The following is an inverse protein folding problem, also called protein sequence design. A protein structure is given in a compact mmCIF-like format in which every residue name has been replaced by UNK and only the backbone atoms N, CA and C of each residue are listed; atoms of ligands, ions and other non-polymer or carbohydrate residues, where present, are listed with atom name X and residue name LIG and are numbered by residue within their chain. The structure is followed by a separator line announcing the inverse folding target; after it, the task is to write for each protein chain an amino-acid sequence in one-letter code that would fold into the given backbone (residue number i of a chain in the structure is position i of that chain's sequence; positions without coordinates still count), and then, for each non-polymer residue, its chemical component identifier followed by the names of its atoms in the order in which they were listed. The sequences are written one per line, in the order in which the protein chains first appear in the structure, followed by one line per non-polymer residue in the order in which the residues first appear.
data_IF_666600574559
#
_entry.id   IF_666600574559
#
_cell.length_a   1.000
_cell.length_b   1.000
_cell.length_c   1.000
_cell.angle_alpha   90.00
_cell.angle_beta   90.00
_cell.angle_gamma   90.00
#
_symmetry.space_group_name_H-M   'P 1'
#
loop_
_entity.id
_entity.type
_entity.pdbx_description
1 polymer ?
#
# COMPACT_ATOMS: atom_id res chain seq x y z
N UNK A 1 -36.94 1.82 -4.96
CA UNK A 1 -35.96 3.25 -5.26
C UNK A 1 -34.77 2.19 -3.80
N UNK A 2 -34.07 1.09 -4.85
CA UNK A 2 -32.63 0.62 -4.59
C UNK A 2 -31.71 1.26 -4.34
N UNK A 3 -31.35 1.56 -2.49
CA UNK A 3 -29.96 2.75 -2.60
C UNK A 3 -28.89 1.87 -2.96
N UNK A 4 -28.99 1.92 -4.07
CA UNK A 4 -27.45 1.37 -5.14
C UNK A 4 -26.43 2.42 -5.39
N UNK A 5 -25.90 2.52 -4.20
CA UNK A 5 -24.73 3.31 -3.50
C UNK A 5 -23.35 2.52 -4.93
N UNK A 6 -23.84 1.08 -5.75
CA UNK A 6 -23.03 1.19 -6.52
C UNK A 6 -22.35 2.07 -7.29
N UNK A 7 -22.87 3.15 -7.83
CA UNK A 7 -21.98 4.05 -8.77
C UNK A 7 -22.03 5.45 -7.97
N UNK A 8 -22.07 5.53 -6.94
CA UNK A 8 -22.08 6.64 -6.00
C UNK A 8 -20.93 7.04 -5.09
N UNK A 9 -20.46 5.22 -4.35
CA UNK A 9 -19.58 5.08 -3.64
C UNK A 9 -18.27 4.59 -4.55
N UNK A 10 -16.88 5.26 -3.89
CA UNK A 10 -15.63 5.41 -4.58
C UNK A 10 -15.22 4.54 -3.16
N UNK A 11 -14.17 3.68 -3.77
CA UNK A 11 -12.49 3.27 -2.65
C UNK A 11 -11.41 4.03 -3.28
N UNK A 12 -11.08 4.60 -2.15
CA UNK A 12 -9.47 5.14 -2.08
C UNK A 12 -9.02 4.65 -1.55
N UNK A 13 -7.44 4.10 -2.53
CA UNK A 13 -6.53 3.84 -1.96
C UNK A 13 -5.16 4.23 -2.11
N UNK A 14 -3.73 3.68 -1.05
CA UNK A 14 -2.48 4.61 -1.25
C UNK A 14 -2.42 5.68 -0.72
N UNK A 15 -3.48 6.42 0.47
CA UNK A 15 -3.38 7.05 1.40
C UNK A 15 -2.02 7.58 2.21
N UNK A 16 -1.62 8.53 2.37
CA UNK A 16 -0.82 8.47 3.44
C UNK A 16 -1.15 8.48 4.75
N UNK A 17 -0.36 7.88 5.78
CA UNK A 17 -0.83 7.63 6.85
C UNK A 17 -1.50 8.64 7.88
N UNK A 18 -0.98 9.94 7.58
CA UNK A 18 -1.50 11.08 8.31
C UNK A 18 -2.80 11.63 7.43
N UNK A 19 -3.56 10.94 6.42
CA UNK A 19 -3.89 11.58 5.63
C UNK A 19 -5.47 11.06 6.30
N UNK A 20 -6.38 12.38 6.69
CA UNK A 20 -7.63 11.61 7.80
C UNK A 20 -9.02 11.96 6.68
N UNK A 21 -10.37 11.28 7.23
CA UNK A 21 -11.48 12.03 6.45
C UNK A 21 -11.37 13.17 6.01
N UNK A 22 -10.72 14.30 6.74
CA UNK A 22 -11.13 15.82 5.81
C UNK A 22 -10.66 15.74 5.06
N UNK A 23 -9.36 15.46 5.23
CA UNK A 23 -8.49 16.69 3.79
C UNK A 23 -8.53 15.19 2.73
N UNK A 24 -9.46 13.99 2.78
CA UNK A 24 -10.15 13.29 1.76
C UNK A 24 -10.93 13.77 1.08
N UNK A 25 -11.92 14.21 2.39
CA UNK A 25 -13.43 15.10 1.53
C UNK A 25 -13.20 16.47 0.73
N UNK A 26 -12.01 16.99 1.36
CA UNK A 26 -12.12 18.28 0.78
C UNK A 26 -11.64 18.56 -0.90
N UNK A 27 -10.70 17.16 -0.90
CA UNK A 27 -10.45 17.01 -1.91
C UNK A 27 -11.84 16.49 -3.06
N UNK A 28 -12.21 15.93 -1.94
CA UNK A 28 -13.48 14.87 -3.34
C UNK A 28 -14.46 16.24 -3.50
N UNK A 29 -14.87 17.36 -2.39
CA UNK A 29 -15.93 17.94 -2.34
C UNK A 29 -15.42 19.01 -3.98
N UNK A 30 -14.22 19.05 -4.27
CA UNK A 30 -14.48 19.70 -5.88
C UNK A 30 -15.00 19.37 -6.67
N UNK A 31 -15.27 17.94 -7.07
CA UNK A 31 -15.85 17.07 -8.05
C UNK A 31 -17.43 17.27 -7.72
N UNK A 32 -18.25 16.88 -6.73
CA UNK A 32 -19.83 17.28 -5.99
C UNK A 32 -19.85 17.37 -4.54
N UNK A 33 -21.28 16.84 -4.30
CA UNK A 33 -21.46 17.23 -2.95
C UNK A 33 -21.11 15.67 -2.16
N UNK A 34 -20.19 15.82 -0.98
CA UNK A 34 -20.22 14.15 -0.28
C UNK A 34 -21.41 13.81 0.47
N UNK A 35 -21.76 12.78 0.15
CA UNK A 35 -23.09 12.21 1.01
C UNK A 35 -21.92 11.83 2.42
N UNK A 36 -21.05 10.76 2.11
CA UNK A 36 -20.16 10.26 3.38
C UNK A 36 -18.83 10.20 2.95
N UNK A 37 -18.47 10.24 3.63
CA UNK A 37 -16.62 10.22 3.73
C UNK A 37 -16.03 8.97 5.60
N UNK A 38 -15.34 7.75 4.88
CA UNK A 38 -15.28 7.03 5.80
C UNK A 38 -13.30 7.23 5.49
N UNK A 39 -12.36 7.04 6.54
CA UNK A 39 -11.15 6.74 6.22
C UNK A 39 -10.84 5.35 7.15
N UNK A 40 -10.63 4.68 6.76
CA UNK A 40 -10.52 2.84 7.50
C UNK A 40 -9.05 3.32 8.35
N UNK A 41 -9.21 3.29 9.47
CA UNK A 41 -8.50 3.91 10.98
C UNK A 41 -8.03 2.09 11.37
N UNK A 42 -6.81 1.88 11.46
CA UNK A 42 -6.55 0.51 12.89
C UNK A 42 -6.97 1.06 14.33
N UNK A 43 -7.98 0.34 14.94
CA UNK A 43 -8.29 0.30 16.19
C UNK A 43 -7.77 0.47 17.40
N UNK A 44 -6.48 0.11 17.15
CA UNK A 44 -5.85 -0.57 18.37
C UNK A 44 -5.11 1.23 18.58
N UNK A 45 -4.34 1.57 17.37
CA UNK A 45 -3.23 2.75 17.15
C UNK A 45 -3.90 3.95 16.85
N UNK A 46 -5.04 3.69 16.03
CA UNK A 46 -6.20 5.00 15.60
C UNK A 46 -5.25 5.49 14.16
N UNK A 47 -4.10 4.75 13.81
CA UNK A 47 -3.54 5.36 12.67
C UNK A 47 -4.15 4.48 11.26
N UNK A 48 -4.58 5.52 10.51
CA UNK A 48 -4.64 5.15 9.17
C UNK A 48 -4.34 4.06 8.77
N UNK A 49 -4.93 3.02 8.13
CA UNK A 49 -4.50 2.20 7.27
C UNK A 49 -4.22 2.45 5.68
N UNK A 50 -4.21 4.13 5.11
CA UNK A 50 -4.36 4.49 3.92
C UNK A 50 -4.99 3.81 2.91
N UNK A 51 -6.58 3.21 3.31
CA UNK A 51 -7.42 3.44 2.26
C UNK A 51 -8.47 4.35 2.93
N UNK A 52 -9.94 4.22 2.54
CA UNK A 52 -11.11 4.54 2.42
C UNK A 52 -12.05 4.55 1.28
N UNK A 53 -13.29 5.04 1.36
CA UNK A 53 -14.39 5.12 1.04
C UNK A 53 -15.33 6.46 1.05
N UNK A 54 -15.66 6.63 -0.52
CA UNK A 54 -16.11 8.49 -0.39
C UNK A 54 -17.26 7.66 -0.95
N UNK A 55 -18.45 8.47 -0.81
CA UNK A 55 -20.13 8.39 -1.44
C UNK A 55 -20.28 9.87 -1.30
N UNK A 56 -20.49 10.09 -2.79
CA UNK A 56 -21.64 10.73 -3.27
C UNK A 56 -22.76 11.10 -3.02
N UNK A 57 -23.48 12.21 -3.33
CA UNK A 57 -24.53 12.48 -3.19
C UNK A 57 -25.44 11.99 -5.06
N UNK A 58 -24.54 12.77 -5.92
CA UNK A 58 -24.70 12.65 -6.89
C UNK A 58 -23.66 11.58 -7.82
N UNK A 59 -24.45 10.57 -8.57
CA UNK A 59 -23.71 9.99 -9.91
C UNK A 59 -22.81 10.34 -10.58
N UNK A 60 -23.17 11.77 -11.09
CA UNK A 60 -22.16 12.22 -11.89
C UNK A 60 -20.83 13.10 -11.30
N UNK A 61 -20.65 13.34 -9.93
CA UNK A 61 -19.64 13.79 -9.45
C UNK A 61 -19.00 12.67 -9.17
N UNK A 62 -19.48 11.45 -8.93
CA UNK A 62 -18.56 10.15 -8.59
C UNK A 62 -17.93 9.65 -9.70
N UNK A 63 -19.05 10.10 -10.98
CA UNK A 63 -18.00 9.87 -12.42
C UNK A 63 -16.96 10.42 -12.99
N UNK A 64 -16.97 11.63 -12.39
CA UNK A 64 -15.84 13.62 -12.36
C UNK A 64 -14.72 12.60 -11.92
N UNK A 65 -14.90 12.04 -10.40
CA UNK A 65 -13.91 11.87 -9.75
C UNK A 65 -12.92 10.38 -10.13
N UNK A 66 -13.31 9.70 -10.61
CA UNK A 66 -13.51 8.26 -11.35
C UNK A 66 -13.06 8.76 -12.98
N UNK A 67 -12.55 10.28 -13.36
CA UNK A 67 -11.82 10.45 -14.78
C UNK A 67 -10.31 10.63 -14.13
N UNK A 68 -10.18 11.00 -12.74
CA UNK A 68 -8.75 10.94 -12.60
C UNK A 68 -8.59 9.78 -11.48
N UNK A 69 -8.08 8.36 -12.03
CA UNK A 69 -8.21 7.35 -11.21
C UNK A 69 -6.86 7.42 -10.10
N UNK A 70 -6.00 8.17 -10.22
CA UNK A 70 -4.68 8.50 -9.29
C UNK A 70 -4.26 9.84 -8.73
N UNK A 71 -5.40 10.23 -7.89
CA UNK A 71 -5.15 12.15 -7.54
C UNK A 71 -4.26 11.86 -6.35
N UNK A 72 -3.04 12.88 -6.47
CA UNK A 72 -2.65 13.22 -5.43
C UNK A 72 -3.19 13.93 -4.08
N UNK A 73 -2.93 13.19 -3.21
CA UNK A 73 -3.25 13.51 -1.32
C UNK A 73 -2.62 13.62 -0.44
N UNK A 74 -2.37 14.77 -0.02
CA UNK A 74 -1.22 15.33 0.70
C UNK A 74 0.15 14.58 0.44
N UNK A 75 0.30 14.73 -0.92
CA UNK A 75 1.43 15.02 -1.47
C UNK A 75 1.95 13.12 -1.60
N UNK A 76 0.79 12.39 -1.31
CA UNK A 76 1.26 11.15 -2.05
C UNK A 76 -0.16 10.44 -3.36
N UNK A 77 0.63 9.67 -3.91
CA UNK A 77 -0.49 9.45 -5.01
C UNK A 77 -1.54 8.30 -4.11
N UNK A 78 -2.60 8.60 -4.37
CA UNK A 78 -3.71 7.66 -3.87
C UNK A 78 -4.15 7.29 -5.26
N UNK A 79 -5.28 6.06 -5.37
CA UNK A 79 -6.22 5.14 -6.30
C UNK A 79 -7.15 5.52 -6.01
N UNK A 80 -8.13 5.72 -7.18
CA UNK A 80 -9.50 6.26 -6.60
C UNK A 80 -10.18 4.82 -7.52
N UNK A 81 -11.40 4.21 -7.35
CA UNK A 81 -12.47 3.04 -8.34
C UNK A 81 -13.30 3.18 -7.71
N UNK A 82 -14.22 2.66 -8.40
CA UNK A 82 -15.80 2.48 -8.23
C UNK A 82 -15.38 1.53 -6.83
N UNK A 83 -16.14 1.39 -5.68
CA UNK A 83 -16.41 0.65 -4.31
C UNK A 83 -16.60 -0.59 -4.97
N UNK A 84 -17.98 -0.63 -5.79
CA UNK A 84 -18.10 -1.97 -5.99
C UNK A 84 -17.81 -2.64 -7.19
N UNK A 85 -16.45 -2.29 -7.37
CA UNK A 85 -15.58 -3.31 -8.08
C UNK A 85 -15.05 -3.98 -6.76
N UNK A 86 -14.70 -3.16 -6.05
CA UNK A 86 -14.00 -3.91 -5.33
C UNK A 86 -14.51 -4.91 -3.91
N UNK A 87 -15.93 -4.89 -4.05
CA UNK A 87 -16.75 -5.29 -2.83
C UNK A 87 -16.69 -6.89 -3.11
N UNK A 88 -16.64 -7.34 -4.16
CA UNK A 88 -16.62 -8.81 -4.72
C UNK A 88 -15.00 -9.79 -3.86
N UNK A 89 -13.92 -8.55 -2.92
CA UNK A 89 -12.40 -9.51 -2.97
C UNK A 89 -12.55 -8.72 -1.47
N UNK A 90 -13.09 -8.62 -0.79
CA UNK A 90 -13.04 -8.11 0.60
C UNK A 90 -14.16 -7.99 1.49
N UNK A 91 -14.45 -9.32 2.13
CA UNK A 91 -15.29 -9.21 3.27
C UNK A 91 -13.51 -9.40 3.97
N UNK A 92 -13.54 -8.32 4.84
CA UNK A 92 -12.35 -8.61 5.77
C UNK A 92 -12.06 -10.22 6.50
N UNK A 93 -10.76 -10.61 6.33
CA UNK A 93 -10.06 -10.77 7.88
C UNK A 93 -9.15 -10.01 8.03
N UNK A 94 -8.91 -9.59 9.55
CA UNK A 94 -7.48 -8.85 9.39
C UNK A 94 -6.81 -9.87 10.26
N UNK A 95 -5.16 -9.42 10.33
CA UNK A 95 -4.29 -10.18 11.08
C UNK A 95 -3.61 -11.53 9.97
N UNK A 96 -2.27 -11.16 9.38
CA UNK A 96 -1.66 -12.49 9.18
C UNK A 96 -0.56 -11.59 8.91
N UNK A 97 0.51 -10.67 9.63
CA UNK A 97 1.94 -10.72 9.44
C UNK A 97 2.12 -11.64 9.91
N UNK A 98 3.09 -12.70 10.33
CA UNK A 98 3.97 -13.63 10.75
C UNK A 98 5.20 -12.44 11.13
N UNK A 99 5.17 -11.49 12.35
CA UNK A 99 6.49 -11.53 12.51
C UNK A 99 7.40 -12.40 12.85
N UNK A 100 8.36 -12.42 12.86
CA UNK A 100 10.02 -13.38 13.11
C UNK A 100 9.82 -13.16 14.52
N UNK A 101 9.45 -14.83 14.55
CA UNK A 101 10.05 -15.14 15.86
C UNK A 101 11.59 -15.87 15.49
N UNK A 102 12.52 -15.63 16.42
CA UNK A 102 13.65 -16.09 16.00
C UNK A 102 14.08 -16.80 17.30
N UNK A 103 13.94 -18.35 17.63
CA UNK A 103 14.72 -19.19 18.72
C UNK A 103 14.78 -20.33 18.50
N UNK A 104 16.09 -20.61 18.51
CA UNK A 104 17.00 -22.10 18.74
C UNK A 104 16.33 -23.32 18.51
N UNK A 105 17.01 -24.17 17.99
CA UNK A 105 17.27 -25.66 18.42
C UNK A 105 16.27 -26.79 18.02
N UNK A 106 17.46 -27.51 17.33
CA UNK A 106 17.90 -28.67 16.41
C UNK A 106 16.57 -29.66 17.05
N UNK A 107 16.63 -31.21 16.29
CA UNK A 107 17.79 -32.14 16.00
C UNK A 107 17.72 -32.96 14.51
N UNK A 108 18.60 -33.10 14.05
CA UNK A 108 19.09 -34.52 13.68
C UNK A 108 18.02 -34.64 12.07
N UNK A 109 18.50 -34.18 10.61
CA UNK A 109 18.59 -35.23 9.85
C UNK A 109 19.74 -36.11 9.38
N UNK A 110 19.11 -37.23 9.27
CA UNK A 110 19.92 -38.74 9.03
C UNK A 110 20.37 -38.49 7.47
N UNK A 111 21.70 -38.31 7.29
CA UNK A 111 22.45 -39.48 6.58
C UNK A 111 21.80 -40.15 5.26
N UNK A 112 22.68 -38.92 4.02
CA UNK A 112 22.41 -39.78 2.62
C UNK A 112 24.05 -39.27 2.13
N UNK A 113 24.99 -40.20 2.47
CA UNK A 113 26.34 -39.96 1.65
C UNK A 113 26.01 -40.22 0.39
N UNK A 114 26.95 -39.07 -0.98
CA UNK A 114 28.04 -39.61 -1.19
C UNK A 114 28.76 -38.11 -1.88
N UNK A 115 30.31 -38.02 -1.41
CA UNK A 115 31.08 -36.69 -2.46
C UNK A 115 31.81 -36.84 -3.50
N UNK A 116 32.60 -36.15 -3.52
CA UNK A 116 33.22 -34.62 -3.40
C UNK A 116 33.47 -34.51 -4.69
N UNK A 117 34.42 -32.90 -5.12
CA UNK A 117 35.48 -32.26 -5.86
C UNK A 117 34.83 -31.44 -7.21
N UNK A 118 35.35 -29.98 -7.34
CA UNK A 118 36.61 -29.67 -7.32
C UNK A 118 35.83 -28.09 -7.16
N UNK A 119 36.73 -27.24 -6.05
CA UNK A 119 36.79 -25.66 -5.80
C UNK A 119 37.69 -25.69 -6.61
N UNK A 120 38.33 -24.15 -6.32
CA UNK A 120 38.54 -23.90 -7.83
C UNK A 120 39.98 -22.78 -8.18
N UNK A 121 40.21 -21.91 -9.44
CA UNK A 121 41.30 -20.98 -8.62
C UNK A 121 40.32 -19.53 -8.94
N UNK A 122 40.67 -18.87 -7.83
CA UNK A 122 40.74 -17.63 -7.72
C UNK A 122 41.60 -16.82 -9.31
N UNK A 123 40.65 -15.87 -9.22
CA UNK A 123 41.07 -14.58 -9.84
C UNK A 123 41.20 -13.25 -9.40
N UNK A 124 41.96 -12.58 -9.50
CA UNK A 124 42.41 -11.54 -8.03
C UNK A 124 42.21 -10.11 -8.34
N UNK A 125 41.84 -9.11 -7.13
CA UNK A 125 41.90 -7.69 -7.37
C UNK A 125 42.10 -6.86 -8.04
N UNK A 126 41.52 -5.80 -8.24
CA UNK A 126 42.61 -4.37 -8.45
C UNK A 126 41.89 -3.26 -7.30
N UNK A 127 42.20 -3.58 -6.13
CA UNK A 127 42.09 -1.95 -5.73
C UNK A 127 42.28 -0.97 -6.54
N UNK A 128 41.15 -0.29 -5.98
CA UNK A 128 40.97 1.11 -6.88
C UNK A 128 41.15 2.21 -5.46
N UNK A 129 42.42 2.68 -5.61
CA UNK A 129 43.06 4.24 -4.67
C UNK A 129 44.50 4.12 -5.16
N UNK A 130 45.34 5.49 -4.35
CA UNK A 130 44.64 6.51 -4.52
C UNK A 130 45.28 7.36 -5.64
N UNK A 131 45.41 9.05 -6.10
CA UNK A 131 46.13 9.58 -5.27
C UNK A 131 45.90 11.23 -5.94
N UNK A 132 45.67 11.98 -4.73
CA UNK A 132 45.48 13.56 -4.76
C UNK A 132 46.33 14.31 -5.80
N UNK A 133 46.16 14.96 -6.61
CA UNK A 133 47.20 16.17 -7.07
C UNK A 133 46.91 17.27 -6.81
N UNK A 134 47.43 17.94 -5.57
CA UNK A 134 47.21 19.44 -5.20
C UNK A 134 47.87 20.05 -6.27
N UNK A 135 47.58 21.44 -6.66
CA UNK A 135 48.29 22.65 -7.38
C UNK A 135 47.60 23.44 -8.78
N UNK A 136 47.35 24.64 -8.32
CA UNK A 136 47.67 25.69 -8.04
C UNK A 136 46.67 27.17 -8.47
#
# INVERSE_FOLDING_TARGET
MDGDTTFTKLFVGGLAWQTQRDAMRRYFEQFGDIAEAVVIADKHTGRSRGYGFVTFRDPEAAARALQDPTPVIDGRRANCNLAALGASQRAHPAAAAPFGTIDSHQPRRTRALLPPRLQPPTSPSRLTTPILTTTG
#
